data_IF_267008192534
#
_entry.id   IF_267008192534
#
_cell.length_a   1.000
_cell.length_b   1.000
_cell.length_c   1.000
_cell.angle_alpha   90.00
_cell.angle_beta   90.00
_cell.angle_gamma   90.00
#
_symmetry.space_group_name_H-M   'P 1'
#
loop_
_entity.id
_entity.type
_entity.pdbx_description
1 polymer ?
#
# COMPACT_ATOMS: atom_id res chain seq x y z
N UNK A 1 -24.82 11.49 15.04
CA UNK A 1 -23.56 10.68 15.54
C UNK A 1 -24.80 9.61 15.43
N UNK A 2 -24.27 8.32 14.51
CA UNK A 2 -23.89 8.17 13.00
C UNK A 2 -25.43 6.98 12.77
N UNK A 3 -25.39 7.26 11.66
CA UNK A 3 -26.16 6.18 10.78
C UNK A 3 -25.86 5.79 9.18
N UNK A 4 -24.27 5.47 8.91
CA UNK A 4 -23.97 5.21 7.55
C UNK A 4 -23.49 4.03 7.76
N UNK A 5 -23.99 3.27 8.64
CA UNK A 5 -23.57 1.96 8.36
C UNK A 5 -24.44 0.79 7.96
N UNK A 6 -25.49 1.34 7.26
CA UNK A 6 -26.67 0.34 6.84
C UNK A 6 -26.88 -0.28 5.14
N UNK A 7 -26.12 0.91 4.51
CA UNK A 7 -26.40 0.53 2.67
C UNK A 7 -25.60 0.30 2.39
N UNK A 8 -24.10 -0.11 3.24
CA UNK A 8 -23.04 0.11 2.60
C UNK A 8 -22.82 -2.13 2.06
N UNK A 9 -23.43 -2.53 3.11
CA UNK A 9 -23.26 -3.89 3.12
C UNK A 9 -24.07 -4.55 2.21
N UNK A 10 -25.45 -4.34 1.93
CA UNK A 10 -26.12 -4.82 0.69
C UNK A 10 -25.55 -4.63 -0.38
N UNK A 11 -25.51 -3.38 -0.95
CA UNK A 11 -25.04 -3.44 -2.13
C UNK A 11 -23.35 -4.46 -2.53
N UNK A 12 -22.12 -4.67 -1.72
CA UNK A 12 -21.28 -5.30 -1.27
C UNK A 12 -21.76 -6.87 -1.58
N UNK A 13 -22.48 -7.11 -0.87
CA UNK A 13 -24.03 -8.55 -1.12
C UNK A 13 -24.17 -8.59 -2.61
N UNK A 14 -24.88 -7.55 -2.83
CA UNK A 14 -25.56 -7.73 -4.47
C UNK A 14 -24.05 -7.88 -5.62
N UNK A 15 -23.22 -6.85 -5.49
CA UNK A 15 -22.31 -6.95 -6.35
C UNK A 15 -21.44 -8.74 -6.56
N UNK A 16 -21.32 -9.41 -5.27
CA UNK A 16 -20.63 -10.66 -5.11
C UNK A 16 -21.73 -11.44 -5.41
N UNK A 17 -22.96 -11.59 -5.57
CA UNK A 17 -23.85 -12.66 -6.26
C UNK A 17 -23.97 -12.40 -7.41
N UNK A 18 -23.94 -11.07 -8.18
CA UNK A 18 -23.64 -10.49 -9.66
C UNK A 18 -22.49 -11.27 -10.45
N UNK A 19 -21.56 -10.95 -9.78
CA UNK A 19 -20.02 -11.75 -10.27
C UNK A 19 -20.21 -12.86 -10.49
N UNK A 20 -20.72 -13.85 -8.79
CA UNK A 20 -20.62 -15.49 -8.93
C UNK A 20 -21.54 -15.77 -9.84
N UNK A 21 -22.77 -15.45 -10.05
CA UNK A 21 -23.81 -15.52 -11.27
C UNK A 21 -23.31 -15.39 -12.20
N UNK A 22 -22.71 -13.85 -12.79
CA UNK A 22 -21.98 -14.27 -14.06
C UNK A 22 -20.87 -14.98 -14.32
N UNK A 23 -19.98 -15.38 -13.59
CA UNK A 23 -19.44 -16.60 -13.57
C UNK A 23 -19.00 -17.71 -13.69
N UNK A 24 -21.01 -18.50 -13.24
CA UNK A 24 -21.61 -19.96 -13.41
C UNK A 24 -22.40 -19.49 -14.50
N UNK A 25 -22.89 -18.53 -15.33
CA UNK A 25 -23.25 -18.49 -16.32
C UNK A 25 -22.03 -18.64 -17.64
N UNK A 26 -21.13 -18.49 -17.68
CA UNK A 26 -20.05 -17.92 -18.08
C UNK A 26 -19.24 -19.66 -18.02
N UNK A 27 -19.06 -19.94 -17.10
CA UNK A 27 -18.32 -21.76 -17.01
C UNK A 27 -19.36 -22.70 -17.36
N UNK A 28 -20.98 -22.71 -17.25
CA UNK A 28 -21.71 -23.52 -17.90
C UNK A 28 -21.81 -22.93 -19.65
N UNK A 29 -21.33 -22.11 -20.08
CA UNK A 29 -21.36 -21.79 -21.47
C UNK A 29 -22.46 -21.07 -22.30
N UNK A 30 -23.51 -20.87 -21.00
CA UNK A 30 -24.64 -20.14 -21.10
C UNK A 30 -24.49 -18.79 -21.94
N UNK A 31 -23.70 -18.30 -21.33
CA UNK A 31 -22.74 -16.39 -21.87
C UNK A 31 -22.12 -16.76 -23.02
N UNK A 32 -22.09 -16.60 -24.08
CA UNK A 32 -20.60 -16.30 -24.82
C UNK A 32 -19.99 -15.18 -23.89
N UNK A 33 -18.39 -15.30 -23.21
CA UNK A 33 -17.77 -14.48 -23.21
C UNK A 33 -17.43 -13.60 -24.14
N UNK A 34 -17.96 -12.78 -24.01
CA UNK A 34 -17.66 -11.86 -25.72
C UNK A 34 -16.57 -11.14 -24.92
N UNK A 35 -15.45 -11.91 -26.06
CA UNK A 35 -14.07 -11.93 -26.32
C UNK A 35 -13.94 -10.68 -26.54
N UNK A 36 -14.14 -9.09 -25.63
CA UNK A 36 -14.13 -8.17 -26.08
C UNK A 36 -12.74 -7.84 -26.71
N UNK A 37 -12.67 -7.34 -28.17
CA UNK A 37 -11.56 -6.97 -28.68
C UNK A 37 -10.58 -6.29 -28.10
N UNK A 38 -9.25 -6.04 -28.58
CA UNK A 38 -7.96 -5.83 -27.39
C UNK A 38 -8.25 -4.27 -27.15
N UNK A 39 -9.16 -3.56 -27.80
CA UNK A 39 -9.68 -2.28 -27.00
C UNK A 39 -9.92 -2.27 -25.85
N UNK A 40 -11.06 -2.72 -25.64
CA UNK A 40 -11.71 -3.60 -24.59
C UNK A 40 -11.09 -3.89 -23.38
N UNK A 41 -10.82 -4.44 -24.12
CA UNK A 41 -9.36 -5.66 -23.19
C UNK A 41 -8.59 -4.77 -22.20
N UNK A 42 -8.05 -3.49 -23.43
CA UNK A 42 -7.11 -2.30 -22.98
C UNK A 42 -7.83 -1.76 -21.73
N UNK A 43 -9.08 -1.08 -22.15
CA UNK A 43 -10.02 -0.44 -20.77
C UNK A 43 -10.17 -0.96 -19.71
N UNK A 44 -10.44 -2.39 -19.48
CA UNK A 44 -11.14 -2.63 -18.63
C UNK A 44 -9.35 -3.05 -17.78
N UNK A 45 -8.79 -3.52 -18.25
CA UNK A 45 -6.81 -3.50 -17.90
C UNK A 45 -6.48 -2.04 -17.11
N UNK A 46 -7.13 -0.63 -17.91
CA UNK A 46 -6.95 0.47 -17.24
C UNK A 46 -7.47 0.75 -16.15
N UNK A 47 -9.00 0.63 -15.86
CA UNK A 47 -10.31 0.70 -15.42
C UNK A 47 -9.78 -0.23 -14.10
N UNK A 48 -9.39 -1.34 -14.61
CA UNK A 48 -8.51 -2.03 -13.22
C UNK A 48 -7.72 -1.15 -12.36
N UNK A 49 -6.48 -0.82 -12.88
CA UNK A 49 -5.27 -0.04 -12.56
C UNK A 49 -5.57 0.84 -11.87
N UNK A 50 -6.66 1.86 -12.21
CA UNK A 50 -6.65 2.83 -11.48
C UNK A 50 -7.74 2.50 -10.38
N UNK A 51 -8.51 1.39 -10.38
CA UNK A 51 -9.08 0.83 -9.11
C UNK A 51 -8.23 0.26 -7.80
N UNK A 52 -7.53 -0.39 -8.81
CA UNK A 52 -5.77 -0.94 -7.71
C UNK A 52 -5.02 0.05 -7.03
N UNK A 53 -4.72 1.39 -8.05
CA UNK A 53 -4.11 2.43 -7.22
C UNK A 53 -4.57 3.30 -6.16
N UNK A 54 -6.38 3.34 -6.51
CA UNK A 54 -6.65 3.96 -5.58
C UNK A 54 -7.33 3.10 -3.98
N UNK A 55 -7.45 1.60 -4.14
CA UNK A 55 -6.87 0.72 -2.74
C UNK A 55 -5.63 0.60 -2.29
N UNK A 56 -4.23 0.67 -3.22
CA UNK A 56 -3.06 0.50 -2.74
C UNK A 56 -2.92 1.65 -1.83
N UNK A 57 -3.39 2.90 -2.45
CA UNK A 57 -2.89 4.91 -1.86
C UNK A 57 -3.96 4.25 -0.62
N UNK A 58 -5.07 3.64 -0.29
CA UNK A 58 -6.06 3.56 0.91
C UNK A 58 -5.45 2.88 2.12
N UNK A 59 -4.85 1.38 1.41
CA UNK A 59 -4.06 0.65 2.11
C UNK A 59 -2.78 1.36 2.67
N UNK A 60 -1.97 2.07 1.87
CA UNK A 60 -0.68 2.63 2.65
C UNK A 60 -1.03 3.27 3.20
N UNK A 61 -1.80 4.48 3.51
CA UNK A 61 -2.49 5.35 4.56
C UNK A 61 -2.96 4.19 5.35
N UNK A 62 -3.95 3.97 5.87
CA UNK A 62 -4.30 2.70 6.69
C UNK A 62 -3.12 2.44 7.85
N UNK A 63 -1.95 1.60 6.89
CA UNK A 63 -0.61 1.21 6.90
C UNK A 63 -0.44 2.04 8.23
N UNK A 64 0.09 3.70 7.46
CA UNK A 64 0.86 4.66 8.15
C UNK A 64 0.42 4.80 9.43
N UNK A 65 -0.81 4.98 9.50
CA UNK A 65 -1.67 5.32 10.54
C UNK A 65 -1.82 4.52 11.80
N UNK A 66 -2.18 2.81 11.37
CA UNK A 66 -1.83 2.22 12.09
C UNK A 66 -0.29 2.37 12.99
N UNK A 67 0.76 2.45 12.21
CA UNK A 67 2.14 2.41 13.10
C UNK A 67 2.54 3.36 13.59
N UNK A 68 1.53 4.30 13.71
CA UNK A 68 2.32 5.92 13.78
C UNK A 68 2.48 5.33 16.00
N UNK A 69 1.33 4.47 16.18
CA UNK A 69 1.79 4.45 17.54
C UNK A 69 2.39 2.87 18.35
N UNK A 70 2.99 2.39 17.15
CA UNK A 70 4.15 1.46 17.30
C UNK A 70 5.25 1.80 17.78
N UNK A 71 5.92 1.15 18.40
CA UNK A 71 6.86 1.33 19.09
C UNK A 71 8.22 0.18 18.35
N UNK A 72 9.53 1.47 18.42
CA UNK A 72 9.74 1.12 16.69
C UNK A 72 10.88 -0.25 17.08
N UNK A 73 10.73 -0.80 16.40
CA UNK A 73 11.80 -2.13 15.89
C UNK A 73 13.35 -1.90 15.76
N UNK A 74 13.99 -1.04 15.31
CA UNK A 74 15.31 -0.86 15.36
C UNK A 74 15.38 0.96 14.74
N UNK A 75 16.40 1.43 15.10
CA UNK A 75 17.08 3.03 14.23
C UNK A 75 17.46 2.67 13.07
N UNK A 76 17.54 3.42 12.16
CA UNK A 76 18.41 3.20 11.21
C UNK A 76 19.07 4.47 10.17
N UNK A 77 19.53 4.51 9.35
CA UNK A 77 20.35 5.81 8.90
C UNK A 77 19.58 5.51 7.55
N UNK A 78 19.20 7.28 6.57
CA UNK A 78 19.25 7.37 5.31
C UNK A 78 20.33 7.06 4.99
N UNK A 79 20.56 6.43 3.72
CA UNK A 79 21.84 6.25 3.16
C UNK A 79 22.05 7.13 1.27
N UNK A 80 20.87 6.71 1.01
CA UNK A 80 20.51 8.44 -0.18
C UNK A 80 18.66 8.63 -0.29
N UNK A 81 19.12 9.96 -1.00
CA UNK A 81 17.49 10.77 -0.92
C UNK A 81 17.16 9.76 -1.98
N UNK A 82 15.58 9.35 -1.64
CA UNK A 82 14.60 8.73 -1.96
C UNK A 82 13.99 9.61 -3.48
N UNK A 83 13.83 8.58 -4.54
CA UNK A 83 13.30 9.27 -5.52
C UNK A 83 11.77 9.77 -5.57
N UNK A 84 11.53 11.49 -5.79
CA UNK A 84 10.63 12.02 -5.65
C UNK A 84 8.96 10.91 -5.69
N UNK A 85 9.30 9.96 -7.05
CA UNK A 85 7.95 9.26 -7.01
C UNK A 85 7.91 8.44 -6.01
N UNK A 86 8.81 7.99 -5.12
CA UNK A 86 8.75 7.37 -3.84
C UNK A 86 8.07 8.02 -2.92
N UNK A 87 8.70 9.76 -2.71
CA UNK A 87 8.91 10.34 -1.76
C UNK A 87 7.51 11.27 -1.36
N UNK A 88 6.59 11.19 -2.52
CA UNK A 88 5.58 12.03 -3.22
C UNK A 88 3.83 11.58 -3.07
N UNK A 89 3.87 9.51 -2.83
CA UNK A 89 3.37 8.92 -2.30
C UNK A 89 2.10 9.40 -1.47
N UNK A 90 1.25 8.47 -1.47
CA UNK A 90 0.31 8.98 -0.43
C UNK A 90 0.51 9.01 0.99
N UNK A 91 1.62 8.59 1.78
CA UNK A 91 2.26 8.68 2.75
C UNK A 91 3.55 8.38 2.49
N UNK A 92 3.97 8.77 1.53
CA UNK A 92 5.51 8.93 1.57
C UNK A 92 6.31 9.70 2.20
N UNK A 93 7.23 9.69 3.56
CA UNK A 93 8.03 10.60 3.50
C UNK A 93 9.45 11.00 3.09
N UNK A 94 9.79 12.55 2.91
CA UNK A 94 10.86 12.72 2.53
C UNK A 94 12.05 13.20 3.62
N UNK A 95 13.25 12.09 3.25
CA UNK A 95 13.90 12.44 4.10
C UNK A 95 15.55 12.56 3.38
N UNK A 96 16.01 13.32 4.09
CA UNK A 96 17.63 13.55 3.38
C UNK A 96 18.44 12.62 3.59
N UNK A 97 19.65 12.52 2.67
CA UNK A 97 20.84 11.51 3.29
C UNK A 97 21.23 11.77 4.79
N UNK A 98 21.90 10.85 5.15
CA UNK A 98 22.42 11.17 7.14
C UNK A 98 21.11 11.42 8.05
N UNK A 99 20.26 11.36 7.52
CA UNK A 99 18.55 11.80 8.35
C UNK A 99 18.49 10.51 9.30
N UNK A 100 18.96 10.35 10.77
CA UNK A 100 18.67 8.88 11.93
C UNK A 100 17.21 8.75 11.54
N UNK A 101 16.60 7.50 11.98
CA UNK A 101 14.68 7.09 11.69
C UNK A 101 14.92 6.24 12.50
N UNK A 102 13.68 5.77 13.04
CA UNK A 102 13.24 4.85 13.54
C UNK A 102 12.10 4.16 12.79
N UNK A 103 12.30 2.87 12.34
CA UNK A 103 11.86 1.72 11.60
C UNK A 103 10.65 1.23 12.84
N UNK A 104 9.55 1.46 12.23
CA UNK A 104 7.94 1.39 13.36
C UNK A 104 7.85 -0.02 12.69
N UNK A 105 7.61 -0.55 11.71
CA UNK A 105 6.92 -1.47 10.86
C UNK A 105 7.58 -2.20 9.72
N UNK A 106 7.96 -3.27 9.73
CA UNK A 106 8.44 -3.65 7.47
C UNK A 106 7.22 -3.96 7.12
N UNK A 107 7.16 -3.56 5.71
CA UNK A 107 5.91 -3.55 4.97
C UNK A 107 6.16 -5.48 4.75
N UNK A 108 4.94 -6.47 4.63
CA UNK A 108 5.13 -7.58 4.30
C UNK A 108 3.90 -7.65 3.42
N UNK A 109 4.26 -7.95 2.32
CA UNK A 109 3.09 -8.22 0.86
C UNK A 109 4.17 -8.29 -0.32
N UNK A 110 3.12 -7.51 -1.35
CA UNK A 110 3.57 -7.58 -2.39
C UNK A 110 4.76 -6.41 -3.00
N UNK A 111 4.64 -4.99 -1.61
CA UNK A 111 5.81 -4.00 -1.34
C UNK A 111 6.53 -4.49 -0.47
N UNK A 112 7.10 -5.70 -0.22
CA UNK A 112 8.50 -5.51 0.42
C UNK A 112 9.87 -4.44 0.58
N UNK A 113 9.26 -3.63 -0.30
CA UNK A 113 10.47 -2.72 -0.64
C UNK A 113 10.41 -1.21 -0.06
N UNK A 114 9.29 -1.50 1.23
CA UNK A 114 9.02 0.03 1.92
C UNK A 114 9.07 -0.48 3.58
N UNK A 115 9.77 0.22 4.05
CA UNK A 115 9.01 0.20 5.46
C UNK A 115 8.43 1.46 6.18
N UNK A 116 7.80 1.67 7.33
CA UNK A 116 7.61 3.06 8.07
C UNK A 116 8.27 3.17 8.74
N UNK A 117 8.81 4.13 8.86
CA UNK A 117 10.40 5.17 9.28
C UNK A 117 8.93 6.34 10.08
N UNK A 118 9.72 6.36 11.17
CA UNK A 118 9.10 8.22 11.91
C UNK A 118 10.79 8.22 11.99
N UNK A 119 10.97 9.93 11.17
CA UNK A 119 11.76 10.78 11.59
C UNK A 119 11.87 11.49 13.31
N UNK A 120 12.92 12.30 13.43
CA UNK A 120 13.37 12.64 14.73
C UNK A 120 12.40 13.87 14.68
N UNK A 121 12.06 14.30 13.42
CA UNK A 121 11.00 15.67 13.79
C UNK A 121 9.50 14.64 14.49
N UNK A 122 9.22 13.68 14.61
CA UNK A 122 8.09 13.06 14.83
C UNK A 122 7.29 12.70 13.75
N UNK A 123 7.44 12.95 12.37
CA UNK A 123 7.13 12.74 10.94
C UNK A 123 7.07 11.09 10.79
N UNK A 124 6.15 10.37 10.55
CA UNK A 124 5.64 9.09 9.96
C UNK A 124 5.41 8.69 8.78
N UNK A 125 6.08 8.40 8.25
CA UNK A 125 5.24 7.60 6.37
C UNK A 125 6.47 6.38 6.33
N UNK A 126 5.93 6.43 4.83
CA UNK A 126 7.04 5.13 3.83
C UNK A 126 7.74 5.69 3.33
N UNK A 127 9.20 4.78 3.58
CA UNK A 127 10.55 4.97 2.84
C UNK A 127 10.80 3.58 2.75
N UNK A 128 11.51 3.59 0.94
CA UNK A 128 12.17 2.94 0.32
C UNK A 128 13.35 2.13 1.20
N UNK A 129 13.32 0.81 1.80
CA UNK A 129 14.00 0.12 1.84
C UNK A 129 15.86 0.18 1.93
N UNK A 130 15.29 0.03 0.53
CA UNK A 130 16.99 0.17 -0.16
C UNK A 130 17.79 0.97 0.03
N UNK A 131 17.09 2.24 1.10
CA UNK A 131 17.71 3.51 1.27
C UNK A 131 18.03 3.80 2.71
N UNK A 132 17.68 2.60 2.95
CA UNK A 132 18.04 2.57 5.02
C UNK A 132 19.14 1.50 5.55
N UNK A 133 19.67 1.78 6.05
CA UNK A 133 21.02 1.01 6.55
C UNK A 133 20.87 0.62 8.20
N UNK A 134 20.21 -0.44 8.86
CA UNK A 134 20.45 -0.47 10.17
C UNK A 134 21.47 0.08 11.03
N UNK A 135 21.25 0.66 12.15
CA UNK A 135 22.04 1.11 13.09
C UNK A 135 22.47 0.23 13.63
N UNK A 136 23.22 -0.72 13.15
CA UNK A 136 23.96 -1.82 13.75
C UNK A 136 24.27 -1.50 15.08
N UNK A 137 24.16 -2.31 16.58
CA UNK A 137 24.55 -2.16 17.84
C UNK A 137 26.10 -2.67 17.95
N UNK A 138 27.06 -2.60 16.62
CA UNK A 138 27.93 -3.12 16.80
C UNK A 138 29.34 -2.07 17.38
N UNK A 139 29.37 -1.09 17.94
CA UNK A 139 30.41 0.10 18.22
C UNK A 139 30.50 -0.56 20.13
N UNK A 140 30.23 -1.51 20.69
CA UNK A 140 31.11 -2.44 21.57
C UNK A 140 31.80 -3.17 21.50
N UNK A 141 32.97 -2.63 21.19
CA UNK A 141 34.30 -3.49 21.34
C UNK A 141 35.49 -2.26 22.25
N UNK A 142 35.98 -2.95 23.32
CA UNK A 142 36.84 -2.30 24.51
C UNK A 142 38.06 -1.63 23.37
#
# INVERSE_FOLDING_TARGET
MHHLGTYGLPIAAAACVAYAGRETLTSLGLVKRKLDGPGAAEASLRDQMAIDEVLDEARRRQFVERSRSVTPLYAALVTEEAHPYFAKGPRGIVLSKGDSVSVLEEYVGHHKSYHVVRSSSGDVGLFPLAYLEAEDETNFVE
#
